data_IF_298779150163
#
_entry.id   IF_298779150163
#
_cell.length_a   1.000
_cell.length_b   1.000
_cell.length_c   1.000
_cell.angle_alpha   90.00
_cell.angle_beta   90.00
_cell.angle_gamma   90.00
#
_symmetry.space_group_name_H-M   'P 1'
#
loop_
_entity.id
_entity.type
_entity.pdbx_description
1 polymer ?
#
# COMPACT_ATOMS: atom_id res chain seq x y z
N UNK A 1 96.53 -54.76 -19.38
CA UNK A 1 96.97 -53.95 -18.29
C UNK A 1 96.31 -52.53 -17.61
N UNK A 2 95.07 -52.85 -17.94
CA UNK A 2 94.21 -52.41 -18.52
C UNK A 2 92.79 -51.37 -18.43
N UNK A 3 92.94 -50.28 -18.88
CA UNK A 3 92.02 -49.17 -19.34
C UNK A 3 91.01 -49.48 -18.60
N UNK A 4 90.03 -48.97 -17.84
CA UNK A 4 89.02 -48.49 -17.22
C UNK A 4 88.33 -47.26 -18.60
N UNK A 5 88.00 -47.65 -20.09
CA UNK A 5 88.20 -47.04 -21.24
C UNK A 5 86.81 -45.72 -21.16
N UNK A 6 86.63 -44.59 -21.55
CA UNK A 6 85.45 -43.68 -21.12
C UNK A 6 84.54 -44.19 -22.66
N UNK A 7 83.41 -44.93 -22.21
CA UNK A 7 82.56 -45.05 -23.25
C UNK A 7 82.15 -43.65 -24.13
N UNK A 8 82.92 -44.24 -25.64
CA UNK A 8 82.08 -43.44 -26.49
C UNK A 8 81.77 -44.24 -27.81
N UNK A 9 80.53 -44.36 -28.00
CA UNK A 9 80.26 -45.21 -28.96
C UNK A 9 78.19 -45.25 -29.06
N UNK A 10 77.34 -43.88 -28.99
CA UNK A 10 76.57 -43.67 -29.26
C UNK A 10 75.96 -42.25 -30.21
N UNK A 11 77.00 -42.00 -31.27
CA UNK A 11 76.62 -40.99 -32.01
C UNK A 11 75.65 -40.82 -33.32
N UNK A 12 74.65 -42.62 -33.61
CA UNK A 12 73.82 -42.35 -34.52
C UNK A 12 72.65 -42.21 -34.04
N UNK A 13 72.57 -42.86 -32.58
CA UNK A 13 71.20 -43.14 -31.88
C UNK A 13 70.17 -42.02 -31.22
N UNK A 14 71.39 -40.65 -31.31
CA UNK A 14 70.92 -39.37 -30.17
C UNK A 14 70.28 -38.47 -31.60
N UNK A 15 71.24 -38.40 -32.43
CA UNK A 15 69.86 -37.65 -33.71
C UNK A 15 69.10 -38.31 -34.35
N UNK A 16 68.85 -39.77 -34.60
CA UNK A 16 67.50 -39.98 -34.31
C UNK A 16 66.09 -39.55 -34.06
N UNK A 17 66.58 -39.81 -32.57
CA UNK A 17 65.57 -39.57 -31.17
C UNK A 17 65.38 -38.21 -31.25
N UNK A 18 66.03 -37.35 -31.64
CA UNK A 18 66.27 -35.57 -31.66
C UNK A 18 65.53 -35.33 -32.96
N UNK A 19 65.61 -36.32 -34.12
CA UNK A 19 64.50 -36.03 -35.43
C UNK A 19 63.34 -36.79 -34.96
N UNK A 20 62.95 -37.54 -34.50
CA UNK A 20 61.40 -37.90 -33.78
C UNK A 20 60.76 -37.01 -32.59
N UNK A 21 61.85 -36.91 -31.61
CA UNK A 21 61.22 -35.51 -30.76
C UNK A 21 60.55 -34.42 -31.80
N UNK A 22 61.38 -33.52 -32.77
CA UNK A 22 61.00 -32.71 -33.62
C UNK A 22 59.71 -32.84 -34.47
N UNK A 23 59.71 -34.23 -34.74
CA UNK A 23 58.49 -34.63 -35.62
C UNK A 23 57.05 -34.60 -34.75
N UNK A 24 57.69 -34.88 -33.53
CA UNK A 24 56.29 -35.05 -32.70
C UNK A 24 55.71 -34.02 -32.28
N UNK A 25 57.11 -32.67 -31.87
CA UNK A 25 56.36 -31.29 -31.54
C UNK A 25 55.98 -30.75 -33.13
N UNK A 26 56.39 -30.86 -33.98
CA UNK A 26 55.39 -30.35 -35.00
C UNK A 26 54.03 -31.25 -35.83
N UNK A 27 54.23 -32.16 -35.24
CA UNK A 27 52.69 -33.24 -35.37
C UNK A 27 51.77 -32.70 -34.28
N UNK A 28 52.38 -32.34 -32.82
CA UNK A 28 51.45 -31.84 -31.51
C UNK A 28 50.82 -30.49 -32.17
N UNK A 29 52.32 -29.44 -32.70
CA UNK A 29 52.02 -28.14 -33.32
C UNK A 29 50.84 -28.03 -34.66
N UNK A 30 50.72 -28.72 -35.11
CA UNK A 30 49.74 -28.84 -36.41
C UNK A 30 48.46 -29.84 -35.50
N UNK A 31 48.39 -30.19 -34.89
CA UNK A 31 47.27 -30.67 -33.82
C UNK A 31 46.49 -29.67 -32.91
N UNK A 32 47.19 -28.69 -32.45
CA UNK A 32 46.76 -27.53 -32.03
C UNK A 32 46.38 -26.43 -32.02
N UNK A 33 47.00 -26.17 -33.88
CA UNK A 33 46.75 -25.47 -35.28
C UNK A 33 44.86 -25.90 -35.51
N UNK A 34 44.79 -27.01 -35.83
CA UNK A 34 43.90 -27.94 -36.08
C UNK A 34 42.64 -27.80 -35.39
N UNK A 35 42.44 -28.15 -33.98
CA UNK A 35 41.81 -27.59 -33.06
C UNK A 35 41.44 -26.24 -32.44
N UNK A 36 42.19 -25.27 -32.92
CA UNK A 36 42.12 -23.93 -32.50
C UNK A 36 41.16 -23.81 -33.47
N UNK A 37 41.38 -23.87 -35.17
CA UNK A 37 40.37 -23.39 -36.18
C UNK A 37 39.03 -24.50 -36.44
N UNK A 38 39.28 -25.73 -35.64
CA UNK A 38 37.81 -26.32 -35.35
C UNK A 38 36.94 -25.79 -34.68
N UNK A 39 38.03 -24.88 -33.42
CA UNK A 39 37.10 -24.48 -31.86
C UNK A 39 36.37 -22.51 -32.58
N UNK A 40 37.24 -22.36 -33.58
CA UNK A 40 37.04 -21.13 -33.95
C UNK A 40 35.36 -21.56 -34.73
N UNK A 41 35.73 -22.25 -35.77
CA UNK A 41 34.66 -22.53 -36.66
C UNK A 41 33.31 -22.94 -36.32
N UNK A 42 33.67 -23.48 -34.43
CA UNK A 42 32.33 -23.84 -34.31
C UNK A 42 32.00 -22.33 -33.32
N UNK A 43 32.50 -21.59 -33.07
CA UNK A 43 32.40 -20.54 -32.36
C UNK A 43 31.63 -19.45 -33.18
N UNK A 44 31.86 -19.42 -34.53
CA UNK A 44 31.64 -18.74 -35.56
C UNK A 44 30.14 -19.01 -35.92
N UNK A 45 30.41 -20.57 -36.15
CA UNK A 45 28.84 -21.11 -36.43
C UNK A 45 28.01 -21.36 -35.07
N UNK A 46 28.67 -21.12 -34.05
CA UNK A 46 27.79 -20.50 -32.64
C UNK A 46 26.95 -19.42 -33.04
N UNK A 47 27.62 -18.08 -33.09
CA UNK A 47 27.40 -16.56 -33.47
C UNK A 47 26.49 -16.51 -34.12
N UNK A 48 26.68 -17.35 -35.68
CA UNK A 48 25.68 -17.49 -36.20
C UNK A 48 23.97 -17.83 -36.26
N UNK A 49 24.37 -19.41 -35.52
CA UNK A 49 23.15 -19.67 -35.05
C UNK A 49 22.37 -18.31 -33.92
N UNK A 50 22.75 -18.29 -32.90
CA UNK A 50 22.40 -17.31 -31.89
C UNK A 50 21.87 -15.91 -32.54
N UNK A 51 22.58 -15.52 -33.80
CA UNK A 51 21.86 -14.50 -34.55
C UNK A 51 21.10 -14.62 -35.15
N UNK A 52 20.89 -16.11 -35.75
CA UNK A 52 19.30 -16.49 -36.31
C UNK A 52 18.52 -16.67 -35.58
N UNK A 53 18.78 -17.32 -34.04
CA UNK A 53 17.55 -17.12 -33.53
C UNK A 53 17.08 -15.94 -32.70
N UNK A 54 17.86 -15.05 -32.51
CA UNK A 54 18.43 -13.92 -32.09
C UNK A 54 16.98 -12.69 -33.07
N UNK A 55 17.37 -12.66 -34.25
CA UNK A 55 16.89 -12.34 -35.81
C UNK A 55 15.30 -13.15 -35.60
N UNK A 56 14.97 -14.40 -35.74
CA UNK A 56 13.62 -15.37 -35.46
C UNK A 56 12.72 -14.81 -34.25
N UNK A 57 13.53 -14.39 -32.92
CA UNK A 57 12.85 -13.90 -31.67
C UNK A 57 12.23 -12.62 -31.92
N UNK A 58 13.25 -11.79 -32.41
CA UNK A 58 12.85 -10.17 -33.10
C UNK A 58 11.84 -10.20 -33.82
N UNK A 59 11.71 -11.30 -35.21
CA UNK A 59 10.66 -10.92 -35.83
C UNK A 59 9.38 -11.94 -35.29
N UNK A 60 9.54 -12.68 -34.59
CA UNK A 60 8.24 -12.91 -33.88
C UNK A 60 8.43 -11.78 -32.64
N UNK A 61 8.19 -10.93 -33.19
CA UNK A 61 7.43 -9.74 -31.98
C UNK A 61 6.11 -9.84 -32.29
N UNK A 62 5.55 -10.15 -30.90
CA UNK A 62 4.38 -10.32 -30.59
C UNK A 62 3.44 -9.66 -30.98
N UNK A 63 2.17 -10.01 -31.92
CA UNK A 63 1.33 -9.53 -32.81
C UNK A 63 0.92 -8.61 -31.94
N UNK A 64 1.09 -7.46 -32.28
CA UNK A 64 0.52 -6.21 -31.39
C UNK A 64 -1.49 -6.53 -31.43
N UNK A 65 -1.90 -6.63 -30.02
CA UNK A 65 -2.86 -6.62 -29.92
C UNK A 65 -4.00 -5.27 -30.80
N UNK A 66 -4.69 -5.98 -31.57
CA UNK A 66 -5.55 -5.34 -32.74
C UNK A 66 -6.18 -4.05 -31.07
N UNK A 67 -6.25 -2.58 -32.13
CA UNK A 67 -6.65 -1.52 -30.82
C UNK A 67 -7.91 -1.64 -30.69
N UNK A 68 -8.15 -1.98 -29.51
CA UNK A 68 -9.36 -1.77 -28.78
C UNK A 68 -10.73 -0.69 -29.71
N UNK A 69 -11.62 -1.06 -29.98
CA UNK A 69 -12.70 0.01 -30.88
C UNK A 69 -13.07 0.75 -29.37
N UNK A 70 -13.25 2.41 -29.91
CA UNK A 70 -14.34 3.17 -29.60
C UNK A 70 -14.97 2.55 -28.40
N UNK A 71 -15.79 1.67 -28.46
CA UNK A 71 -17.07 0.93 -27.16
C UNK A 71 -16.16 0.05 -26.57
N UNK A 72 -15.44 -0.52 -26.80
CA UNK A 72 -14.78 -1.45 -25.69
C UNK A 72 -14.05 -0.50 -25.03
N UNK A 73 -13.18 0.35 -25.39
CA UNK A 73 -12.29 1.65 -24.60
C UNK A 73 -13.56 2.42 -24.09
N UNK A 74 -14.56 2.72 -24.45
CA UNK A 74 -15.98 3.34 -23.33
C UNK A 74 -16.20 2.38 -22.77
N UNK A 75 -16.62 1.12 -22.51
CA UNK A 75 -17.04 0.21 -21.69
C UNK A 75 -15.58 -0.36 -20.49
N UNK A 76 -14.50 -0.12 -20.76
CA UNK A 76 -13.70 -0.88 -19.91
C UNK A 76 -12.84 0.88 -19.80
N UNK A 77 -13.14 2.25 -19.76
CA UNK A 77 -13.61 3.69 -19.15
C UNK A 77 -14.66 3.67 -18.25
N UNK A 78 -15.67 3.24 -18.56
CA UNK A 78 -17.11 3.28 -17.56
C UNK A 78 -16.99 1.78 -16.36
N UNK A 79 -15.96 0.85 -16.80
CA UNK A 79 -16.06 -0.06 -15.61
C UNK A 79 -14.93 0.41 -14.41
N UNK A 80 -13.92 1.44 -15.09
CA UNK A 80 -13.19 1.89 -13.99
C UNK A 80 -14.29 3.15 -12.94
N UNK A 81 -14.76 2.51 -11.88
CA UNK A 81 -15.64 3.05 -10.56
C UNK A 81 -15.62 5.08 -10.65
N UNK A 82 -14.50 4.67 -10.52
CA UNK A 82 -13.74 6.53 -10.52
C UNK A 82 -14.08 7.12 -11.57
N UNK A 83 -13.92 6.75 -12.91
CA UNK A 83 -14.69 7.61 -14.19
C UNK A 83 -16.20 7.70 -14.06
N UNK A 84 -16.91 6.35 -13.79
CA UNK A 84 -18.41 6.30 -13.47
C UNK A 84 -19.03 7.93 -12.75
N UNK A 85 -18.12 7.56 -11.54
CA UNK A 85 -18.30 8.34 -10.36
C UNK A 85 -18.53 9.86 -11.13
N UNK A 86 -17.47 10.16 -11.70
CA UNK A 86 -17.22 12.00 -12.13
C UNK A 86 -18.38 12.39 -12.89
N UNK A 87 -18.92 11.12 -14.15
CA UNK A 87 -19.62 11.25 -15.03
C UNK A 87 -20.62 11.23 -14.23
N UNK A 88 -20.89 10.84 -13.25
CA UNK A 88 -22.61 10.91 -12.47
C UNK A 88 -22.50 11.75 -12.03
N UNK A 89 -21.70 12.67 -11.02
CA UNK A 89 -21.29 14.05 -10.06
C UNK A 89 -21.78 15.07 -11.02
N UNK A 90 -21.15 15.24 -12.34
CA UNK A 90 -21.00 16.63 -13.51
C UNK A 90 -22.74 16.56 -13.97
N UNK A 91 -23.43 14.76 -13.86
CA UNK A 91 -25.08 15.46 -14.98
C UNK A 91 -25.69 15.22 -12.95
N UNK A 92 -25.16 14.60 -11.99
CA UNK A 92 -26.02 15.24 -10.90
C UNK A 92 -25.83 16.85 -10.50
N UNK A 93 -25.28 17.88 -10.71
CA UNK A 93 -25.27 18.89 -10.84
C UNK A 93 -25.65 19.70 -11.96
N UNK A 94 -25.83 18.82 -13.41
CA UNK A 94 -26.98 19.49 -14.37
C UNK A 94 -28.10 19.19 -13.77
N UNK A 95 -28.45 18.31 -13.26
CA UNK A 95 -30.15 17.85 -12.93
C UNK A 95 -30.55 18.94 -11.38
N UNK A 96 -29.22 19.35 -10.76
CA UNK A 96 -29.79 20.91 -9.92
C UNK A 96 -29.89 21.85 -10.53
N UNK A 97 -29.52 21.85 -11.84
CA UNK A 97 -29.33 23.29 -11.70
C UNK A 97 -30.91 23.20 -13.58
N UNK A 98 -31.89 24.43 -12.89
CA UNK A 98 -33.11 24.07 -13.92
C UNK A 98 -33.24 24.93 -15.16
N UNK A 99 -31.67 25.50 -15.34
CA UNK A 99 -31.83 26.62 -16.54
C UNK A 99 -30.88 26.05 -17.77
N UNK A 100 -30.19 24.58 -17.49
CA UNK A 100 -29.63 23.87 -18.62
C UNK A 100 -30.45 22.55 -18.99
N UNK A 101 -31.01 22.95 -20.20
CA UNK A 101 -31.65 22.08 -21.26
C UNK A 101 -30.62 20.99 -22.15
N UNK A 102 -29.79 21.44 -22.55
CA UNK A 102 -28.60 20.33 -23.31
C UNK A 102 -27.35 20.57 -22.93
N UNK A 103 -26.24 19.64 -23.05
CA UNK A 103 -24.90 19.67 -23.31
C UNK A 103 -25.00 18.81 -24.48
N UNK A 104 -23.70 19.81 -25.09
CA UNK A 104 -23.34 19.20 -26.31
C UNK A 104 -21.81 18.54 -25.72
N UNK A 105 -20.69 17.74 -26.65
CA UNK A 105 -19.79 17.32 -27.04
C UNK A 105 -19.14 17.43 -28.16
N UNK A 106 -18.29 17.61 -28.06
CA UNK A 106 -17.24 17.76 -29.59
C UNK A 106 -16.01 17.76 -29.48
N UNK A 107 -15.28 16.69 -30.63
CA UNK A 107 -13.59 16.11 -30.44
C UNK A 107 -12.96 17.37 -30.26
N UNK A 108 -13.41 18.33 -31.15
CA UNK A 108 -12.74 19.57 -31.33
C UNK A 108 -13.58 21.35 -31.54
N UNK A 109 -12.80 21.89 -30.99
CA UNK A 109 -13.40 23.50 -30.75
C UNK A 109 -13.36 24.00 -32.78
N UNK A 110 -13.48 23.29 -33.53
CA UNK A 110 -13.42 23.97 -34.61
C UNK A 110 -14.68 23.86 -35.32
N UNK A 111 -15.02 24.65 -36.11
CA UNK A 111 -16.51 25.40 -36.89
C UNK A 111 -16.71 23.84 -37.53
N UNK A 112 -18.19 23.61 -37.34
CA UNK A 112 -18.31 22.74 -37.69
C UNK A 112 -18.36 20.95 -37.41
N UNK A 113 -16.95 20.91 -36.56
CA UNK A 113 -16.99 19.64 -35.61
C UNK A 113 -18.37 18.75 -35.13
N UNK A 114 -18.70 17.64 -35.27
CA UNK A 114 -20.03 16.98 -35.23
C UNK A 114 -20.14 17.07 -33.48
N UNK A 115 -21.05 17.41 -32.91
CA UNK A 115 -20.82 17.69 -31.32
C UNK A 115 -22.39 16.60 -31.08
N UNK A 116 -21.95 16.03 -30.16
CA UNK A 116 -23.07 14.72 -29.38
C UNK A 116 -23.66 15.98 -28.62
N UNK A 117 -25.31 15.99 -28.85
CA UNK A 117 -25.46 16.65 -27.88
C UNK A 117 -26.73 15.57 -27.24
N UNK A 118 -26.38 15.89 -25.59
CA UNK A 118 -27.13 15.13 -24.87
C UNK A 118 -28.65 15.92 -24.46
N UNK A 119 -29.57 15.78 -24.27
CA UNK A 119 -30.82 15.97 -24.03
C UNK A 119 -30.62 16.12 -22.21
N UNK A 120 -31.73 17.35 -21.54
CA UNK A 120 -31.94 17.08 -19.93
C UNK A 120 -32.80 15.97 -19.89
N UNK A 121 -33.33 15.41 -20.48
CA UNK A 121 -34.31 14.76 -20.39
C UNK A 121 -33.39 12.93 -20.42
N UNK A 122 -31.94 13.08 -20.66
CA UNK A 122 -31.68 11.95 -20.38
C UNK A 122 -30.48 12.14 -19.19
N UNK A 123 -30.21 13.36 -18.62
CA UNK A 123 -29.41 13.38 -17.37
C UNK A 123 -29.51 12.42 -16.46
N UNK A 124 -30.91 12.57 -16.18
CA UNK A 124 -31.02 11.08 -14.73
C UNK A 124 -30.20 9.72 -15.20
N UNK A 125 -29.97 9.15 -16.56
CA UNK A 125 -29.82 8.35 -17.06
C UNK A 125 -28.16 7.96 -17.00
N UNK A 126 -27.85 9.09 -16.50
CA UNK A 126 -26.33 9.10 -16.50
C UNK A 126 -25.94 9.12 -14.77
N UNK A 127 -26.91 9.25 -14.33
CA UNK A 127 -27.14 9.51 -12.21
C UNK A 127 -26.47 7.98 -11.58
N UNK A 128 -25.46 7.59 -11.31
CA UNK A 128 -25.19 6.26 -10.11
C UNK A 128 -25.89 6.95 -8.94
N UNK A 129 -26.30 6.37 -8.07
CA UNK A 129 -26.71 6.40 -6.61
C UNK A 129 -25.38 5.89 -5.71
N UNK A 130 -25.21 6.81 -4.78
CA UNK A 130 -24.25 6.63 -3.54
C UNK A 130 -24.17 5.21 -3.45
N UNK A 131 -23.26 4.38 -3.40
CA UNK A 131 -23.75 3.16 -2.59
C UNK A 131 -23.20 3.62 -1.15
N UNK A 132 -23.62 3.23 0.31
CA UNK A 132 -23.22 3.14 1.19
C UNK A 132 -22.15 1.87 1.44
N UNK A 133 -21.12 1.85 1.68
CA UNK A 133 -20.38 0.43 2.38
C UNK A 133 -20.66 0.45 3.48
N UNK A 134 -20.49 -1.34 3.01
CA UNK A 134 -20.79 -2.13 4.10
C UNK A 134 -19.84 -1.56 5.28
N UNK A 135 -20.49 -1.42 7.01
CA UNK A 135 -19.19 -0.37 7.44
C UNK A 135 -18.44 -2.14 8.31
N UNK A 136 -17.03 -1.20 8.70
CA UNK A 136 -15.74 -2.20 9.06
C UNK A 136 -16.19 -2.16 10.83
N UNK A 137 -16.54 -3.46 11.24
CA UNK A 137 -16.49 -3.69 12.66
C UNK A 137 -15.44 -4.21 13.64
N UNK A 138 -15.06 -3.61 14.29
CA UNK A 138 -14.41 -3.82 15.28
C UNK A 138 -14.88 -3.97 16.59
N UNK A 139 -14.72 -5.32 17.05
CA UNK A 139 -14.90 -6.16 18.33
C UNK A 139 -13.79 -5.43 19.77
N UNK A 140 -14.79 -5.51 20.55
CA UNK A 140 -13.77 -5.65 21.85
C UNK A 140 -12.44 -4.69 22.13
N UNK A 141 -12.73 -2.85 21.03
CA UNK A 141 -11.55 -2.36 21.44
C UNK A 141 -11.93 -1.65 22.26
N UNK A 142 -10.34 -1.07 22.72
CA UNK A 142 -10.17 0.19 24.14
C UNK A 142 -10.78 1.74 23.34
N UNK A 143 -11.42 2.06 23.76
CA UNK A 143 -11.56 4.08 23.53
C UNK A 143 -11.76 4.61 24.84
N UNK A 144 -10.67 5.81 24.48
CA UNK A 144 -10.63 6.60 25.90
C UNK A 144 -11.78 7.41 25.88
N UNK A 145 -12.35 8.04 26.55
CA UNK A 145 -13.78 8.64 26.64
C UNK A 145 -12.70 9.57 26.65
N UNK A 146 -13.27 11.41 26.18
CA UNK A 146 -12.70 12.45 26.66
C UNK A 146 -13.60 13.41 26.88
N UNK A 147 -15.22 13.18 26.25
CA UNK A 147 -16.20 13.80 26.70
C UNK A 147 -17.86 13.76 26.35
N UNK A 148 -18.43 13.43 26.90
CA UNK A 148 -19.97 13.11 26.48
C UNK A 148 -20.20 14.77 26.18
N UNK A 149 -20.33 15.00 25.06
CA UNK A 149 -20.57 16.80 24.43
C UNK A 149 -22.49 16.85 24.19
N UNK A 150 -22.58 16.92 25.30
CA UNK A 150 -23.81 18.08 24.88
C UNK A 150 -23.97 18.94 23.84
N UNK A 151 -24.42 18.58 22.95
CA UNK A 151 -24.83 19.52 21.63
C UNK A 151 -26.46 19.90 21.49
N UNK A 152 -27.29 21.13 20.82
CA UNK A 152 -28.09 21.09 20.81
C UNK A 152 -28.66 20.23 19.60
N UNK A 153 -28.99 19.31 19.67
CA UNK A 153 -29.90 18.04 19.02
C UNK A 153 -29.28 16.71 19.45
N UNK A 154 -28.46 16.36 20.35
CA UNK A 154 -28.29 15.14 20.98
C UNK A 154 -26.93 14.78 21.32
N UNK A 155 -26.38 13.52 22.44
CA UNK A 155 -25.37 13.33 22.73
C UNK A 155 -24.27 13.02 21.43
N UNK A 156 -23.35 14.23 21.47
CA UNK A 156 -22.59 13.41 20.13
C UNK A 156 -21.18 12.90 21.29
N UNK A 157 -20.26 11.48 21.48
CA UNK A 157 -19.26 11.45 22.13
C UNK A 157 -17.68 11.62 21.47
N UNK A 158 -17.21 12.18 22.25
CA UNK A 158 -15.64 12.45 21.51
C UNK A 158 -14.81 11.32 22.34
N UNK A 159 -14.00 10.31 21.66
CA UNK A 159 -12.86 9.44 22.55
C UNK A 159 -11.54 9.33 21.51
N UNK A 160 -10.66 8.76 22.09
CA UNK A 160 -9.59 8.60 21.26
C UNK A 160 -9.98 7.04 21.00
N UNK A 161 -9.66 7.06 19.75
CA UNK A 161 -9.13 5.68 18.86
C UNK A 161 -7.85 5.94 18.29
N UNK A 162 -7.08 4.93 18.41
CA UNK A 162 -6.08 4.44 17.29
C UNK A 162 -5.32 6.18 17.42
N UNK A 163 -4.93 6.85 18.66
CA UNK A 163 -3.95 7.85 18.90
C UNK A 163 -4.84 8.86 17.80
N UNK A 164 -6.12 8.80 17.81
CA UNK A 164 -6.67 10.04 16.96
C UNK A 164 -8.16 10.32 17.85
N UNK A 165 -8.33 11.48 17.74
CA UNK A 165 -9.45 11.63 18.22
C UNK A 165 -10.69 11.34 17.40
N UNK A 166 -11.98 11.15 17.83
CA UNK A 166 -12.78 11.03 16.82
C UNK A 166 -14.06 11.21 17.44
N UNK A 167 -14.56 11.49 16.69
CA UNK A 167 -16.40 11.08 17.61
C UNK A 167 -17.34 10.38 17.09
N UNK A 168 -17.85 9.76 17.75
CA UNK A 168 -18.71 8.76 17.47
C UNK A 168 -19.88 8.75 17.87
N UNK A 169 -21.31 8.16 17.99
CA UNK A 169 -22.22 7.76 17.85
C UNK A 169 -22.74 6.54 18.61
N UNK A 170 -23.25 6.46 20.30
CA UNK A 170 -23.33 5.95 20.74
C UNK A 170 -24.84 4.95 20.61
N UNK A 171 -24.85 4.17 20.23
CA UNK A 171 -25.87 2.90 19.74
C UNK A 171 -26.67 1.90 21.42
N UNK A 172 -25.57 1.87 21.66
CA UNK A 172 -26.35 1.03 22.86
C UNK A 172 -26.90 2.09 23.90
N UNK A 173 -28.35 1.04 23.75
CA UNK A 173 -29.42 2.34 24.68
C UNK A 173 -29.10 1.45 26.53
N UNK A 174 -29.13 0.52 27.00
CA UNK A 174 -28.40 -0.12 27.86
C UNK A 174 -27.70 1.03 28.89
N UNK A 175 -26.91 1.67 27.82
CA UNK A 175 -25.40 1.84 28.44
C UNK A 175 -26.01 3.62 28.33
N UNK A 176 -26.59 3.76 27.30
CA UNK A 176 -26.88 5.30 27.35
C UNK A 176 -27.95 5.79 28.57
N UNK A 177 -28.68 4.85 28.73
CA UNK A 177 -29.55 5.42 30.11
C UNK A 177 -28.60 5.14 31.47
N UNK A 178 -27.63 4.40 31.38
CA UNK A 178 -27.68 4.25 32.83
C UNK A 178 -26.22 5.87 32.64
N UNK A 179 -26.18 5.98 32.11
CA UNK A 179 -25.04 7.25 31.72
C UNK A 179 -25.89 8.92 32.07
N UNK A 180 -27.15 8.67 31.79
CA UNK A 180 -27.96 9.58 31.53
C UNK A 180 -28.97 9.85 33.17
N UNK A 181 -28.89 8.38 33.58
CA UNK A 181 -29.22 7.98 35.39
C UNK A 181 -28.42 8.39 35.98
N UNK A 182 -27.17 9.13 35.56
CA UNK A 182 -26.39 9.30 36.51
C UNK A 182 -25.62 8.21 37.10
N UNK A 183 -25.71 7.13 36.48
CA UNK A 183 -24.64 6.29 37.46
C UNK A 183 -23.88 5.52 37.10
N UNK A 184 -23.17 6.28 36.20
CA UNK A 184 -21.64 5.93 35.99
C UNK A 184 -21.18 7.49 35.23
N UNK A 185 -20.33 7.61 36.31
CA UNK A 185 -19.00 8.90 36.08
C UNK A 185 -18.21 8.57 35.35
N UNK A 186 -17.87 9.80 34.62
CA UNK A 186 -16.62 9.60 33.94
C UNK A 186 -15.89 10.53 33.90
N UNK A 187 -14.23 10.41 34.13
CA UNK A 187 -13.20 11.02 34.36
C UNK A 187 -12.28 11.37 33.20
N UNK A 188 -11.90 12.12 33.12
CA UNK A 188 -10.91 12.12 31.80
C UNK A 188 -9.59 11.07 31.61
N UNK A 189 -10.08 10.40 30.72
CA UNK A 189 -9.09 8.90 30.93
C UNK A 189 -9.76 7.55 31.06
N UNK A 190 -11.32 7.91 31.10
CA UNK A 190 -11.86 7.04 31.19
C UNK A 190 -12.08 5.88 30.10
N UNK A 191 -11.43 4.98 30.46
CA UNK A 191 -11.68 4.23 29.24
C UNK A 191 -12.63 2.89 28.73
N UNK A 192 -13.32 2.79 27.52
CA UNK A 192 -14.10 1.89 27.28
C UNK A 192 -14.04 0.96 26.50
N UNK A 193 -13.98 -0.46 27.21
CA UNK A 193 -13.65 -1.62 26.11
C UNK A 193 -15.68 -1.90 25.45
N UNK A 194 -15.61 -1.88 24.04
CA UNK A 194 -17.05 -1.93 22.88
C UNK A 194 -16.68 -2.33 21.72
N UNK A 195 -18.02 -2.37 21.07
CA UNK A 195 -17.82 -2.43 19.61
C UNK A 195 -17.69 -1.62 18.84
N UNK A 196 -16.95 -1.30 17.66
CA UNK A 196 -16.94 -0.03 17.21
C UNK A 196 -17.25 -0.35 15.67
N UNK A 197 -17.93 0.62 15.23
CA UNK A 197 -18.07 0.13 13.58
C UNK A 197 -18.08 1.81 13.10
N UNK A 198 -17.36 1.61 12.05
CA UNK A 198 -16.85 2.37 11.09
C UNK A 198 -17.17 2.37 9.88
N UNK A 199 -17.97 3.25 9.65
CA UNK A 199 -19.07 3.79 8.72
C UNK A 199 -17.94 4.35 8.04
N UNK A 200 -18.50 3.66 6.36
CA UNK A 200 -17.91 4.06 5.13
C UNK A 200 -18.75 4.24 3.97
N UNK A 201 -18.02 5.28 3.24
CA UNK A 201 -19.05 5.85 2.28
C UNK A 201 -17.87 6.07 1.16
N UNK A 202 -18.30 6.07 0.10
CA UNK A 202 -17.96 6.61 -1.40
C UNK A 202 -17.89 8.44 -1.56
N UNK A 203 -16.52 8.69 -1.45
CA UNK A 203 -16.38 9.93 -1.85
C UNK A 203 -16.94 10.64 -3.53
N UNK A 204 -16.82 11.85 -3.72
CA UNK A 204 -16.90 12.30 -5.06
C UNK A 204 -16.30 11.88 -6.37
N UNK A 205 -14.90 11.15 -6.07
CA UNK A 205 -13.73 10.55 -6.58
C UNK A 205 -13.79 9.31 -6.97
N UNK A 206 -15.35 8.86 -6.04
CA UNK A 206 -15.32 7.19 -5.65
C UNK A 206 -14.29 6.37 -4.84
N UNK A 207 -13.09 7.28 -4.58
CA UNK A 207 -12.56 6.84 -3.46
C UNK A 207 -13.30 6.46 -2.09
N UNK A 208 -12.81 5.22 -1.20
CA UNK A 208 -13.45 5.43 0.40
C UNK A 208 -13.30 5.92 1.08
N UNK A 209 -14.06 6.78 1.95
CA UNK A 209 -13.98 7.58 2.80
C UNK A 209 -14.62 7.39 4.02
N UNK A 210 -14.23 7.57 5.03
CA UNK A 210 -14.76 7.32 6.21
C UNK A 210 -15.88 8.38 6.59
N UNK A 211 -17.15 7.80 6.98
CA UNK A 211 -18.61 8.45 6.91
C UNK A 211 -18.17 8.76 8.76
N UNK A 212 -17.93 7.97 9.27
CA UNK A 212 -18.58 8.39 10.89
C UNK A 212 -18.09 7.06 11.56
N UNK A 213 -18.16 7.04 12.88
CA UNK A 213 -17.82 6.11 14.01
C UNK A 213 -19.29 5.69 14.77
N UNK A 214 -19.37 4.82 15.00
CA UNK A 214 -20.63 4.53 15.70
C UNK A 214 -20.25 2.92 16.66
N UNK A 215 -20.08 3.49 18.13
CA UNK A 215 -20.20 2.41 19.06
C UNK A 215 -21.48 1.74 19.36
N UNK A 216 -21.64 0.45 18.69
CA UNK A 216 -22.84 -0.31 19.10
C UNK A 216 -23.33 -1.18 20.11
N UNK A 217 -22.17 -1.44 21.07
CA UNK A 217 -22.35 -2.10 22.55
C UNK A 217 -21.18 -1.92 23.05
N UNK A 218 -21.32 -1.83 24.76
CA UNK A 218 -20.24 -1.58 25.60
C UNK A 218 -20.23 -2.62 26.43
N UNK A 219 -18.97 -3.01 26.66
CA UNK A 219 -18.78 -4.22 27.69
C UNK A 219 -18.49 -3.99 29.14
N UNK A 220 -17.62 -3.19 28.92
CA UNK A 220 -16.85 -2.71 30.32
C UNK A 220 -16.36 -1.11 30.06
N UNK A 221 -16.05 -0.50 31.40
CA UNK A 221 -15.89 0.65 31.78
C UNK A 221 -14.47 0.63 32.95
N UNK A 222 -13.11 1.17 32.07
CA UNK A 222 -12.33 1.55 33.24
C UNK A 222 -12.00 2.71 33.46
N UNK A 223 -11.92 3.10 34.76
CA UNK A 223 -11.16 4.22 35.25
C UNK A 223 -10.13 4.62 34.88
N UNK A 224 -9.49 5.37 35.03
CA UNK A 224 -8.70 6.14 34.73
C UNK A 224 -7.51 5.95 35.74
N UNK A 225 -6.44 4.51 36.02
CA UNK A 225 -5.73 4.45 37.21
C UNK A 225 -5.32 5.25 38.01
N UNK A 226 -5.82 6.00 39.03
CA UNK A 226 -5.05 6.63 39.84
C UNK A 226 -3.47 6.43 40.38
N UNK A 227 -2.71 7.20 40.17
CA UNK A 227 -1.73 7.13 40.62
C UNK A 227 -1.60 6.91 42.59
N UNK A 228 -1.12 5.30 42.73
CA UNK A 228 -1.58 5.57 44.35
C UNK A 228 -1.15 7.09 45.17
N UNK A 229 -2.45 7.63 45.63
CA UNK A 229 -2.10 9.24 46.42
C UNK A 229 -0.73 8.47 47.11
N UNK A 230 0.42 9.65 47.42
CA UNK A 230 0.85 9.48 48.30
C UNK A 230 1.16 9.20 50.07
N UNK A 231 0.83 8.31 50.57
CA UNK A 231 0.35 8.25 51.95
C UNK A 231 1.14 8.64 52.29
N UNK A 232 0.49 9.85 53.32
CA UNK A 232 0.48 11.12 54.27
C UNK A 232 1.29 10.16 55.90
N UNK A 233 2.56 10.21 55.56
CA UNK A 233 2.77 8.79 56.68
C UNK A 233 2.79 9.98 58.34
N UNK A 234 2.36 10.09 58.84
CA UNK A 234 1.37 10.70 59.81
C UNK A 234 2.79 10.85 61.33
N UNK A 235 3.65 10.20 60.92
CA UNK A 235 5.47 10.61 61.81
C UNK A 235 6.09 11.57 62.18
N UNK A 236 5.81 12.54 61.07
CA UNK A 236 6.86 13.83 61.15
C UNK A 236 5.87 14.86 61.83
N UNK A 237 5.39 14.43 63.00
CA UNK A 237 4.89 15.68 64.10
C UNK A 237 6.59 15.57 64.70
N UNK A 238 7.32 16.73 64.53
CA UNK A 238 8.35 16.93 65.45
C UNK A 238 7.92 18.09 66.41
N UNK A 239 7.27 17.49 67.55
CA UNK A 239 6.78 18.50 68.27
C UNK A 239 8.51 19.01 69.11
N UNK A 240 8.28 20.46 68.99
CA UNK A 240 9.43 21.06 69.27
C UNK A 240 8.19 22.34 70.21
N UNK A 241 8.84 21.70 71.33
CA UNK A 241 9.07 22.23 72.59
C UNK A 241 9.84 23.15 72.88
N UNK A 242 9.22 24.29 73.05
CA UNK A 242 10.21 25.54 73.48
C UNK A 242 8.91 26.61 74.34
N UNK A 243 9.71 26.12 75.53
CA UNK A 243 9.25 26.97 76.75
C UNK A 243 9.31 28.63 76.79
N UNK A 244 8.82 29.67 76.70
CA UNK A 244 9.02 30.92 77.85
C UNK A 244 9.84 31.83 77.22
N UNK A 245 10.26 32.73 77.62
CA UNK A 245 9.35 33.58 78.22
C UNK A 245 9.30 35.23 77.72
N UNK A 246 8.29 36.28 77.72
CA UNK A 246 8.79 37.81 78.41
C UNK A 246 8.32 39.20 77.80
N UNK A 247 7.92 39.84 78.61
CA UNK A 247 7.57 41.22 78.23
C UNK A 247 6.42 41.86 78.05
N UNK A 248 5.45 42.18 78.22
CA UNK A 248 5.41 43.46 78.86
C UNK A 248 5.34 45.00 78.35
N UNK A 249 4.03 45.61 78.76
CA UNK A 249 4.12 47.09 78.29
C UNK A 249 3.15 47.62 76.78
#
# INVERSE_FOLDING_TARGET
MALLTPLLGTAPFYRDKLRQSKQQTQINELTIQKLKLELAEKEDAAIERAEKKQKEMRAQALPLEPPLGPEEIATALLSRKKIARRRSNYYEQLVEDSQIEAVGFAPSHARGANELTIQRRQFQNFVVARTDLEPLTYKNIVIEVVSPVLRSGGLKWRGIFDKKIIGFDLEDQAFRDSVTSKRVQFQNGTMLICDLEVLQREDETGDTEIAGYVVSAVHEVRSPSTPPEPVENPQLSLHLDSENPGKEH
#
